data_IF_155316389193
#
_entry.id   IF_155316389193
#
_cell.length_a   1.000
_cell.length_b   1.000
_cell.length_c   1.000
_cell.angle_alpha   90.00
_cell.angle_beta   90.00
_cell.angle_gamma   90.00
#
_symmetry.space_group_name_H-M   'P 1'
#
loop_
_entity.id
_entity.type
_entity.pdbx_description
1 polymer ?
#
# COMPACT_ATOMS: atom_id res chain seq x y z
N UNK A 1 93.93 -4.06 -46.46
CA UNK A 1 92.93 -3.68 -45.77
C UNK A 1 91.93 -4.21 -46.10
N UNK A 2 91.18 -5.51 -45.98
CA UNK A 2 89.54 -5.85 -46.00
C UNK A 2 89.47 -6.70 -45.27
N UNK A 3 89.43 -6.26 -44.39
CA UNK A 3 88.87 -7.04 -42.68
C UNK A 3 87.66 -6.19 -41.73
N UNK A 4 87.74 -5.30 -42.13
CA UNK A 4 86.21 -4.24 -41.59
C UNK A 4 84.85 -4.90 -42.12
N UNK A 5 84.93 -4.88 -43.60
CA UNK A 5 83.54 -4.64 -44.17
C UNK A 5 82.33 -5.30 -43.55
N UNK A 6 83.05 -6.80 -43.59
CA UNK A 6 82.14 -7.80 -42.89
C UNK A 6 81.80 -7.88 -41.64
N UNK A 7 82.76 -7.35 -40.47
CA UNK A 7 82.61 -6.98 -39.73
C UNK A 7 81.55 -5.54 -39.14
N UNK A 8 81.33 -4.90 -39.78
CA UNK A 8 80.45 -3.75 -39.73
C UNK A 8 78.94 -4.33 -40.26
N UNK A 9 78.80 -5.54 -40.91
CA UNK A 9 77.64 -5.83 -41.42
C UNK A 9 76.84 -7.04 -40.19
N UNK A 10 78.18 -7.62 -39.97
CA UNK A 10 77.97 -8.63 -38.91
C UNK A 10 77.04 -7.73 -37.48
N UNK A 11 78.04 -6.64 -36.98
CA UNK A 11 77.35 -5.74 -35.82
C UNK A 11 75.90 -4.98 -36.53
N UNK A 12 75.51 -4.48 -37.70
CA UNK A 12 74.80 -3.91 -38.04
C UNK A 12 73.28 -5.18 -38.21
N UNK A 13 73.29 -6.45 -38.18
CA UNK A 13 72.63 -7.30 -38.34
C UNK A 13 72.40 -7.43 -36.59
N UNK A 14 73.15 -7.38 -35.73
CA UNK A 14 73.41 -8.07 -34.67
C UNK A 14 72.49 -7.28 -33.85
N UNK A 15 72.80 -5.74 -34.37
CA UNK A 15 72.03 -4.45 -33.45
C UNK A 15 70.55 -4.30 -34.38
N UNK A 16 70.34 -4.57 -35.41
CA UNK A 16 68.62 -5.09 -35.63
C UNK A 16 68.32 -6.02 -35.08
N UNK A 17 68.92 -7.38 -34.89
CA UNK A 17 68.13 -8.49 -34.28
C UNK A 17 67.80 -7.89 -32.54
N UNK A 18 68.80 -7.00 -32.20
CA UNK A 18 68.91 -6.63 -30.91
C UNK A 18 67.70 -5.98 -30.96
N UNK A 19 67.77 -4.75 -31.02
CA UNK A 19 66.13 -4.07 -31.42
C UNK A 19 64.81 -4.37 -31.98
N UNK A 20 64.70 -5.55 -33.08
CA UNK A 20 63.63 -6.22 -33.02
C UNK A 20 63.05 -6.86 -32.23
N UNK A 21 64.13 -7.76 -31.31
CA UNK A 21 63.38 -8.64 -30.62
C UNK A 21 62.97 -7.70 -29.65
N UNK A 22 63.93 -6.79 -29.02
CA UNK A 22 63.47 -5.47 -28.00
C UNK A 22 62.45 -4.91 -28.19
N UNK A 23 61.86 -4.62 -29.37
CA UNK A 23 60.08 -3.86 -29.24
C UNK A 23 59.27 -5.18 -29.62
N UNK A 24 59.44 -6.42 -30.57
CA UNK A 24 58.80 -7.46 -30.37
C UNK A 24 58.13 -7.95 -28.91
N UNK A 25 59.38 -7.82 -28.04
CA UNK A 25 58.89 -8.30 -26.27
C UNK A 25 58.46 -7.20 -25.81
N UNK A 26 58.70 -5.95 -26.08
CA UNK A 26 58.14 -5.04 -25.55
C UNK A 26 56.67 -4.38 -25.92
N UNK A 27 56.23 -5.22 -27.15
CA UNK A 27 54.82 -4.79 -27.68
C UNK A 27 54.14 -6.13 -26.92
N UNK A 28 54.75 -7.66 -26.71
CA UNK A 28 53.83 -8.63 -26.29
C UNK A 28 53.09 -8.90 -25.28
N UNK A 29 53.52 -8.50 -24.07
CA UNK A 29 53.74 -8.04 -22.72
C UNK A 29 52.23 -7.46 -22.30
N UNK A 30 52.28 -6.52 -22.91
CA UNK A 30 51.19 -5.54 -23.15
C UNK A 30 49.92 -6.20 -23.86
N UNK A 31 50.02 -6.81 -24.88
CA UNK A 31 49.19 -7.45 -25.50
C UNK A 31 48.65 -8.87 -24.86
N UNK A 32 49.28 -8.77 -24.55
CA UNK A 32 48.84 -10.54 -23.28
C UNK A 32 48.18 -9.87 -22.41
N UNK A 33 48.80 -9.05 -21.68
CA UNK A 33 47.65 -8.41 -20.11
C UNK A 33 46.51 -7.70 -20.76
N UNK A 34 46.20 -7.16 -21.92
CA UNK A 34 45.11 -6.95 -22.03
C UNK A 34 43.99 -7.57 -22.70
N UNK A 35 44.70 -8.91 -23.30
CA UNK A 35 43.71 -10.27 -24.11
C UNK A 35 43.59 -11.10 -22.41
N UNK A 36 44.17 -10.31 -21.23
CA UNK A 36 43.84 -11.37 -20.08
C UNK A 36 42.98 -10.58 -19.61
N UNK A 37 42.83 -9.07 -19.16
CA UNK A 37 41.96 -8.15 -18.88
C UNK A 37 40.49 -8.31 -19.62
N UNK A 38 40.42 -8.39 -21.25
CA UNK A 38 39.47 -8.38 -21.81
C UNK A 38 38.55 -9.73 -21.06
N UNK A 39 39.19 -10.97 -21.81
CA UNK A 39 38.69 -12.38 -20.75
C UNK A 39 38.36 -12.69 -19.52
N UNK A 40 38.81 -11.77 -18.42
CA UNK A 40 38.33 -11.33 -17.33
C UNK A 40 36.72 -10.32 -17.32
N UNK A 41 36.73 -9.43 -17.87
CA UNK A 41 35.98 -8.41 -18.33
C UNK A 41 34.90 -9.67 -18.58
N UNK A 42 35.21 -10.42 -19.55
CA UNK A 42 34.47 -10.85 -20.67
C UNK A 42 33.41 -12.27 -19.56
N UNK A 43 34.45 -13.14 -18.65
CA UNK A 43 33.80 -13.65 -17.68
C UNK A 43 32.93 -12.92 -16.62
N UNK A 44 33.36 -12.05 -16.24
CA UNK A 44 32.55 -11.75 -15.07
C UNK A 44 31.42 -11.01 -15.46
N UNK A 45 31.11 -10.22 -17.20
CA UNK A 45 29.90 -9.69 -17.65
C UNK A 45 29.22 -10.96 -17.63
N UNK A 46 29.44 -12.31 -18.11
CA UNK A 46 28.93 -13.65 -18.33
C UNK A 46 27.94 -13.99 -16.91
N UNK A 47 29.27 -14.35 -15.34
CA UNK A 47 29.03 -14.79 -14.36
C UNK A 47 27.30 -13.06 -13.58
N UNK A 48 27.85 -12.05 -14.24
CA UNK A 48 26.98 -11.42 -13.70
C UNK A 48 25.23 -11.93 -14.86
N UNK A 49 25.78 -11.55 -15.90
CA UNK A 49 24.35 -11.83 -16.12
C UNK A 49 23.43 -13.23 -16.25
N UNK A 50 24.20 -14.73 -15.10
CA UNK A 50 23.72 -15.88 -15.00
C UNK A 50 23.27 -15.15 -13.41
N UNK A 51 23.65 -14.20 -12.43
CA UNK A 51 23.00 -14.37 -11.78
C UNK A 51 22.06 -12.83 -11.83
N UNK A 52 21.49 -12.13 -12.77
CA UNK A 52 20.71 -11.48 -13.25
C UNK A 52 19.87 -12.17 -13.72
N UNK A 53 19.69 -13.50 -14.21
CA UNK A 53 18.93 -14.22 -15.18
C UNK A 53 18.36 -14.82 -13.91
N UNK A 54 18.83 -15.64 -12.78
CA UNK A 54 18.54 -16.57 -11.82
C UNK A 54 17.52 -15.36 -11.01
N UNK A 55 17.84 -14.24 -10.79
CA UNK A 55 17.03 -13.09 -10.00
C UNK A 55 15.99 -12.44 -10.67
N UNK A 56 15.74 -12.60 -11.81
CA UNK A 56 14.83 -11.94 -12.73
C UNK A 56 13.55 -13.55 -12.58
N UNK A 57 13.99 -14.63 -12.81
CA UNK A 57 13.10 -15.48 -12.21
C UNK A 57 12.60 -15.68 -11.21
N UNK A 58 13.43 -15.97 -10.48
CA UNK A 58 12.59 -15.55 -9.03
C UNK A 58 11.87 -14.28 -8.85
N UNK A 59 11.88 -13.32 -9.33
CA UNK A 59 11.27 -12.08 -9.18
C UNK A 59 9.81 -12.43 -9.85
N UNK A 60 9.68 -12.75 -11.32
CA UNK A 60 9.18 -13.00 -12.25
C UNK A 60 8.20 -14.11 -11.32
N UNK A 61 8.42 -15.38 -10.58
CA UNK A 61 8.01 -16.60 -9.93
C UNK A 61 7.40 -16.37 -8.75
N UNK A 62 7.72 -14.91 -7.90
CA UNK A 62 6.85 -14.49 -6.84
C UNK A 62 6.13 -13.42 -7.13
N UNK A 63 6.22 -12.81 -8.46
CA UNK A 63 5.22 -11.96 -8.85
C UNK A 63 3.78 -12.75 -9.22
N UNK A 64 4.08 -14.21 -9.88
CA UNK A 64 2.87 -14.47 -10.50
C UNK A 64 2.45 -15.69 -9.68
N UNK A 65 2.74 -15.52 -8.21
CA UNK A 65 2.12 -16.30 -7.23
C UNK A 65 2.62 -18.17 -7.39
N UNK A 66 4.21 -18.32 -8.12
CA UNK A 66 4.39 -19.69 -8.26
C UNK A 66 5.36 -19.86 -7.23
N UNK A 67 5.34 -21.22 -6.99
CA UNK A 67 6.43 -21.77 -6.10
C UNK A 67 7.78 -21.42 -5.91
N UNK A 68 8.31 -21.18 -4.88
CA UNK A 68 9.90 -20.94 -4.94
C UNK A 68 10.32 -21.03 -3.29
N UNK A 69 11.31 -22.05 -3.84
CA UNK A 69 12.17 -22.54 -2.32
C UNK A 69 13.03 -21.32 -2.15
N UNK A 70 13.69 -21.81 -0.14
CA UNK A 70 14.45 -21.44 0.83
C UNK A 70 16.15 -20.74 -0.58
N UNK A 71 16.25 -22.07 -1.77
CA UNK A 71 17.36 -21.62 -2.52
C UNK A 71 16.85 -22.44 -3.90
N UNK A 72 17.30 -21.88 -4.57
CA UNK A 72 17.36 -21.78 -6.54
C UNK A 72 18.29 -21.51 -7.29
N UNK A 73 18.41 -22.66 -8.44
CA UNK A 73 19.28 -22.51 -9.12
C UNK A 73 19.08 -22.78 -10.77
N UNK A 74 19.70 -21.78 -11.20
CA UNK A 74 19.25 -21.70 -13.29
C UNK A 74 20.77 -22.26 -13.73
N UNK A 75 20.92 -23.33 -14.81
CA UNK A 75 21.57 -23.62 -15.37
C UNK A 75 21.90 -22.81 -17.15
N UNK A 76 22.38 -22.26 -17.51
CA UNK A 76 22.70 -22.03 -18.68
C UNK A 76 23.93 -22.35 -19.55
N UNK A 77 23.74 -23.07 -20.39
CA UNK A 77 24.91 -23.62 -20.78
C UNK A 77 25.35 -24.60 -19.94
N UNK A 78 27.17 -24.61 -19.82
CA UNK A 78 27.49 -25.03 -18.85
C UNK A 78 28.11 -24.49 -17.15
N UNK A 79 27.63 -23.34 -17.22
CA UNK A 79 27.02 -22.90 -15.51
C UNK A 79 26.41 -22.66 -15.30
N UNK A 80 26.56 -22.24 -13.61
CA UNK A 80 25.40 -22.73 -12.45
C UNK A 80 25.35 -21.15 -11.84
N UNK A 81 23.99 -20.88 -11.99
CA UNK A 81 23.60 -19.94 -10.29
C UNK A 81 23.28 -20.24 -9.49
N UNK A 82 23.48 -20.02 -8.09
CA UNK A 82 22.15 -20.47 -7.27
C UNK A 82 21.85 -19.03 -6.12
N UNK A 83 20.50 -19.30 -5.36
CA UNK A 83 20.02 -18.17 -5.02
C UNK A 83 19.76 -18.79 -3.83
N UNK A 84 20.14 -17.77 -2.87
CA UNK A 84 19.17 -17.93 -1.21
C UNK A 84 18.10 -16.60 -1.42
N UNK A 85 16.89 -17.42 -1.33
CA UNK A 85 15.29 -16.69 -0.86
C UNK A 85 15.64 -16.66 0.74
N UNK A 86 15.24 -15.26 1.26
CA UNK A 86 15.15 -15.46 2.77
C UNK A 86 14.16 -14.28 3.07
N UNK A 87 13.04 -14.27 4.01
CA UNK A 87 11.95 -13.45 4.31
C UNK A 87 12.53 -12.37 5.00
N UNK A 88 12.38 -11.16 4.24
CA UNK A 88 12.69 -10.03 5.03
C UNK A 88 11.38 -9.20 5.48
N UNK A 89 11.61 -8.31 6.49
CA UNK A 89 10.01 -7.61 6.62
C UNK A 89 9.23 -6.80 5.66
N UNK A 90 8.37 -7.29 5.12
CA UNK A 90 7.15 -6.99 4.39
C UNK A 90 7.81 -7.44 3.06
N UNK A 91 8.27 -8.39 2.75
CA UNK A 91 8.69 -9.25 1.49
C UNK A 91 9.36 -10.17 1.28
N UNK A 92 10.43 -10.72 0.56
CA UNK A 92 11.69 -11.06 0.61
C UNK A 92 12.96 -11.06 -0.37
N UNK A 93 14.21 -11.15 0.12
CA UNK A 93 15.37 -10.97 -0.11
C UNK A 93 15.86 -12.09 -1.06
N UNK A 94 16.54 -11.62 -2.32
CA UNK A 94 16.84 -12.60 -3.05
C UNK A 94 18.21 -12.15 -3.43
N UNK A 95 19.17 -13.20 -2.98
CA UNK A 95 20.48 -13.01 -3.11
C UNK A 95 21.24 -14.09 -4.01
N UNK A 96 21.20 -13.12 -5.65
CA UNK A 96 21.44 -14.76 -6.67
C UNK A 96 23.15 -14.60 -6.84
N UNK A 97 24.03 -15.57 -6.83
CA UNK A 97 25.32 -15.32 -6.90
C UNK A 97 25.77 -16.37 -8.40
N UNK A 98 25.85 -15.83 -9.66
CA UNK A 98 26.82 -16.53 -10.47
C UNK A 98 27.98 -16.76 -10.35
N UNK A 99 28.59 -17.92 -10.90
CA UNK A 99 29.74 -18.31 -11.21
C UNK A 99 30.36 -18.74 -12.85
N UNK A 100 31.10 -18.22 -13.29
CA UNK A 100 31.75 -18.37 -14.66
C UNK A 100 33.29 -18.59 -14.79
N UNK A 101 33.49 -19.61 -14.58
CA UNK A 101 35.16 -19.91 -14.53
C UNK A 101 35.83 -19.22 -13.40
N UNK A 102 35.37 -19.56 -12.11
CA UNK A 102 35.75 -18.85 -11.26
C UNK A 102 35.70 -16.96 -11.05
N UNK A 103 35.11 -16.55 -11.77
CA UNK A 103 34.96 -14.88 -11.69
C UNK A 103 33.33 -15.22 -11.05
N UNK A 104 32.83 -14.62 -10.02
CA UNK A 104 32.07 -14.27 -9.19
C UNK A 104 31.39 -13.46 -9.01
N UNK A 105 29.77 -13.13 -9.37
CA UNK A 105 29.35 -11.89 -9.21
C UNK A 105 27.55 -12.17 -8.63
N UNK A 106 27.40 -11.57 -8.00
CA UNK A 106 26.43 -11.12 -6.57
C UNK A 106 25.63 -10.04 -6.95
N UNK A 107 24.33 -10.56 -7.23
CA UNK A 107 23.02 -9.50 -6.91
C UNK A 107 22.08 -9.97 -6.16
N UNK A 108 21.93 -8.70 -5.81
CA UNK A 108 20.72 -9.05 -4.39
C UNK A 108 19.43 -7.89 -4.54
N UNK A 109 18.43 -8.27 -4.96
CA UNK A 109 17.25 -8.29 -4.84
C UNK A 109 16.24 -8.04 -3.69
N UNK A 110 15.76 -6.71 -2.92
CA UNK A 110 14.94 -6.57 -2.23
C UNK A 110 13.36 -6.53 -2.84
N UNK A 111 12.38 -7.24 -2.50
CA UNK A 111 11.33 -7.13 -3.19
C UNK A 111 10.08 -7.03 -1.90
N UNK A 112 9.84 -6.38 -1.43
CA UNK A 112 8.42 -5.72 -0.96
C UNK A 112 7.02 -6.00 -1.77
N UNK A 113 6.44 -6.25 -0.74
CA UNK A 113 4.53 -6.43 -1.20
C UNK A 113 4.18 -5.05 -1.42
N UNK A 114 4.31 -5.21 -2.74
CA UNK A 114 3.45 -3.85 -3.11
C UNK A 114 2.03 -3.50 -3.24
N UNK A 115 1.37 -2.71 -3.43
CA UNK A 115 -0.27 -2.17 -3.31
C UNK A 115 -0.69 -3.15 -4.03
N UNK A 116 -2.00 -3.77 -2.64
CA UNK A 116 -2.93 -4.39 -3.11
C UNK A 116 -4.52 -3.56 -3.07
N UNK A 117 -4.39 -2.30 -2.72
CA UNK A 117 -5.48 -1.21 -2.30
C UNK A 117 -5.10 0.20 -2.56
N UNK A 118 -6.01 0.46 -3.57
CA UNK A 118 -5.57 2.15 -3.89
C UNK A 118 -7.14 2.79 -3.48
N UNK A 119 -6.86 3.67 -2.94
CA UNK A 119 -8.22 4.45 -2.78
C UNK A 119 -8.19 5.78 -3.33
N UNK A 120 -9.13 5.31 -4.49
CA UNK A 120 -9.11 6.70 -5.67
C UNK A 120 -10.25 7.70 -5.58
N UNK A 121 -10.83 7.43 -4.25
CA UNK A 121 -11.63 9.10 -4.13
C UNK A 121 -12.03 9.04 -2.74
N UNK A 122 -12.25 10.29 -2.41
CA UNK A 122 -12.45 10.99 -1.06
C UNK A 122 -13.22 10.09 0.32
N UNK A 123 -14.41 9.42 -0.51
CA UNK A 123 -15.49 8.37 -0.12
C UNK A 123 -15.64 7.80 -0.94
N UNK A 124 -15.60 6.44 -0.62
CA UNK A 124 -16.04 4.92 -1.46
C UNK A 124 -17.08 4.31 -1.01
N UNK A 125 -18.08 4.21 -1.64
CA UNK A 125 -19.07 3.26 -0.77
C UNK A 125 -19.58 2.26 -1.32
N UNK A 126 -20.01 0.95 -0.53
CA UNK A 126 -20.51 0.18 -1.41
C UNK A 126 -22.07 0.29 -1.68
N UNK A 127 -23.00 -0.87 -1.68
CA UNK A 127 -24.31 -1.11 -1.85
C UNK A 127 -24.99 -0.47 -1.18
N UNK A 128 -25.10 -0.34 0.21
CA UNK A 128 -25.43 0.40 1.52
C UNK A 128 -25.70 1.75 1.17
N UNK A 129 -24.90 2.51 0.44
CA UNK A 129 -25.02 3.71 -0.22
C UNK A 129 -24.68 4.59 1.08
N UNK A 130 -24.70 6.38 0.88
CA UNK A 130 -24.27 7.52 1.20
C UNK A 130 -25.47 8.24 1.81
N UNK A 131 -25.86 8.30 2.61
CA UNK A 131 -26.39 10.07 3.37
C UNK A 131 -25.88 10.93 4.20
N UNK A 132 -26.05 11.88 3.79
CA UNK A 132 -25.13 13.15 3.45
C UNK A 132 -26.06 13.93 4.27
N UNK A 133 -25.90 14.42 5.47
CA UNK A 133 -27.04 15.62 6.31
C UNK A 133 -26.76 16.84 7.24
N UNK A 134 -27.45 17.75 7.37
CA UNK A 134 -26.99 19.37 7.68
C UNK A 134 -26.19 19.71 6.94
N UNK A 135 -25.14 20.38 7.90
CA UNK A 135 -24.07 21.16 7.04
C UNK A 135 -22.94 20.49 7.13
N UNK A 136 -22.73 19.12 6.35
CA UNK A 136 -21.98 18.06 6.30
C UNK A 136 -20.84 18.25 5.14
N UNK A 137 -20.02 18.13 4.94
CA UNK A 137 -18.90 18.44 3.93
C UNK A 137 -18.46 17.62 3.54
N UNK A 138 -18.53 16.79 2.20
CA UNK A 138 -16.82 15.96 1.66
C UNK A 138 -16.18 17.05 1.33
N UNK A 139 -14.52 17.18 1.29
CA UNK A 139 -14.35 17.80 0.28
C UNK A 139 -13.10 16.87 -0.33
N UNK A 140 -13.88 16.20 -1.61
CA UNK A 140 -12.94 15.01 -2.53
C UNK A 140 -14.28 14.41 -3.62
N UNK A 141 -13.76 13.84 -4.01
CA UNK A 141 -14.75 12.91 -4.82
C UNK A 141 -15.71 11.51 -3.91
N UNK A 142 -16.88 11.65 -4.54
CA UNK A 142 -17.85 10.38 -3.75
C UNK A 142 -18.13 9.55 -4.81
N UNK A 143 -17.57 8.21 -4.65
CA UNK A 143 -17.81 7.13 -5.23
C UNK A 143 -18.89 5.80 -4.12
N UNK A 144 -20.19 5.69 -4.91
CA UNK A 144 -21.18 5.13 -4.20
C UNK A 144 -21.50 3.87 -5.03
N UNK A 145 -21.76 2.61 -5.04
CA UNK A 145 -22.18 1.57 -5.65
C UNK A 145 -23.99 1.35 -5.29
N UNK A 146 -24.28 2.44 -4.08
CA UNK A 146 -25.41 2.23 -3.75
C UNK A 146 -26.36 3.66 -3.60
N UNK A 147 -27.08 4.46 -3.64
CA UNK A 147 -27.78 5.67 -3.13
C UNK A 147 -26.65 6.67 -2.67
N UNK A 148 -26.97 7.91 -3.37
CA UNK A 148 -26.34 8.80 -2.35
C UNK A 148 -27.51 10.00 -2.45
N UNK A 149 -28.11 9.84 -1.02
CA UNK A 149 -28.68 10.93 -0.30
C UNK A 149 -28.57 11.81 0.42
N UNK A 150 -29.28 13.12 0.18
CA UNK A 150 -28.75 14.60 0.77
C UNK A 150 -29.90 14.84 1.44
N UNK A 151 -29.58 15.77 2.61
CA UNK A 151 -30.46 16.47 3.35
C UNK A 151 -29.93 18.02 4.05
N UNK A 152 -31.07 19.19 3.63
CA UNK A 152 -30.45 20.57 4.50
C UNK A 152 -29.63 20.94 3.10
N UNK A 153 -28.50 21.36 3.82
CA UNK A 153 -27.23 22.18 3.39
C UNK A 153 -26.02 21.56 3.41
N UNK A 154 -25.87 20.36 2.86
CA UNK A 154 -25.04 19.35 2.58
C UNK A 154 -24.25 19.85 1.19
N UNK A 155 -23.03 19.61 1.43
CA UNK A 155 -21.91 19.48 0.04
C UNK A 155 -20.76 19.03 -0.08
N UNK A 156 -20.55 18.14 -1.31
CA UNK A 156 -19.80 17.50 -1.68
C UNK A 156 -18.89 18.45 -2.64
N UNK A 157 -17.59 19.06 -2.57
CA UNK A 157 -16.73 19.33 -2.88
C UNK A 157 -15.74 18.34 -3.84
N UNK A 158 -16.40 18.23 -5.08
CA UNK A 158 -15.99 16.93 -6.06
C UNK A 158 -17.33 16.42 -6.84
N UNK A 159 -16.80 15.31 -7.42
CA UNK A 159 -17.89 14.34 -8.27
C UNK A 159 -17.97 13.46 -7.73
N UNK A 160 -19.70 13.09 -7.98
CA UNK A 160 -20.64 12.58 -7.45
C UNK A 160 -20.97 11.56 -8.08
N UNK A 161 -20.88 9.76 -7.87
CA UNK A 161 -21.30 9.23 -8.77
C UNK A 161 -21.71 8.17 -7.93
N UNK A 162 -23.37 7.77 -8.55
CA UNK A 162 -23.75 6.96 -7.55
C UNK A 162 -24.23 5.54 -8.96
N UNK A 163 -23.55 4.79 -8.40
CA UNK A 163 -23.20 3.24 -9.69
C UNK A 163 -23.96 2.69 -9.86
N UNK A 164 -24.17 1.41 -11.19
CA UNK A 164 -24.82 0.85 -11.77
C UNK A 164 -26.15 1.35 -12.13
N UNK A 165 -27.53 0.33 -12.63
CA UNK A 165 -28.90 0.79 -12.77
C UNK A 165 -30.05 1.11 -11.97
N UNK A 166 -29.45 0.79 -10.81
CA UNK A 166 -30.37 1.76 -9.42
C UNK A 166 -29.82 3.06 -8.62
N UNK A 167 -28.31 2.96 -9.46
CA UNK A 167 -27.68 4.19 -9.11
C UNK A 167 -28.54 5.93 -9.16
N UNK A 168 -28.80 6.51 -7.79
CA UNK A 168 -29.46 7.49 -7.50
C UNK A 168 -28.44 8.70 -6.93
N UNK A 169 -27.99 9.63 -7.22
CA UNK A 169 -28.28 11.06 -6.49
C UNK A 169 -29.38 12.00 -6.03
N UNK A 170 -30.13 11.95 -4.83
CA UNK A 170 -30.76 12.70 -4.31
C UNK A 170 -31.03 13.64 -2.77
N UNK A 171 -31.28 14.62 -3.27
CA UNK A 171 -30.81 15.81 -2.71
C UNK A 171 -29.69 16.20 -1.87
N UNK A 172 -28.74 16.30 -2.97
CA UNK A 172 -27.25 16.70 -2.86
C UNK A 172 -26.77 18.22 -3.63
N UNK A 173 -26.02 18.67 -2.79
CA UNK A 173 -24.90 19.87 -3.91
C UNK A 173 -23.90 19.36 -3.80
N UNK A 174 -23.63 18.84 -5.44
CA UNK A 174 -22.25 18.97 -5.79
C UNK A 174 -21.75 20.40 -6.36
N UNK A 175 -20.03 20.18 -6.21
CA UNK A 175 -19.35 21.84 -6.85
C UNK A 175 -18.88 20.94 -8.18
N UNK A 176 -18.26 19.97 -8.36
CA UNK A 176 -18.44 19.32 -9.71
C UNK A 176 -19.57 18.26 -10.03
N UNK A 177 -19.01 17.73 -10.96
CA UNK A 177 -20.39 16.86 -11.98
C UNK A 177 -21.11 15.66 -11.70
N UNK A 178 -22.03 15.23 -11.56
CA UNK A 178 -23.20 14.30 -11.23
C UNK A 178 -22.57 13.11 -12.03
N UNK A 179 -22.92 11.77 -11.60
CA UNK A 179 -22.97 10.58 -12.67
C UNK A 179 -23.90 9.45 -11.67
N UNK A 180 -25.57 9.29 -12.28
CA UNK A 180 -26.42 8.57 -11.97
C UNK A 180 -27.22 8.32 -12.97
N UNK A 181 -27.91 6.67 -12.48
CA UNK A 181 -28.89 6.61 -13.34
C UNK A 181 -30.35 7.48 -13.22
N UNK A 182 -31.07 7.76 -11.70
CA UNK A 182 -31.25 9.01 -11.70
C UNK A 182 -30.72 9.86 -10.89
N UNK A 183 -31.01 11.09 -11.35
CA UNK A 183 -30.50 13.12 -10.41
C UNK A 183 -32.12 13.27 -9.80
N UNK A 184 -31.89 13.48 -8.38
CA UNK A 184 -33.24 14.40 -8.53
C UNK A 184 -33.06 15.36 -7.21
N UNK A 185 -33.75 16.11 -7.32
CA UNK A 185 -33.67 17.64 -5.66
C UNK A 185 -32.29 18.31 -5.55
N UNK A 186 -31.75 17.99 -6.72
CA UNK A 186 -30.48 18.43 -6.40
C UNK A 186 -29.64 19.72 -6.63
N UNK A 187 -28.45 19.78 -6.58
CA UNK A 187 -27.87 20.97 -6.89
C UNK A 187 -26.40 20.76 -7.54
N UNK A 188 -26.18 20.72 -8.93
CA UNK A 188 -24.88 20.34 -9.66
C UNK A 188 -24.39 21.51 -9.97
N UNK A 189 -23.28 21.85 -9.85
CA UNK A 189 -22.37 22.92 -10.36
C UNK A 189 -21.95 22.74 -11.52
N UNK A 190 -21.54 21.53 -11.89
CA UNK A 190 -20.90 21.45 -13.82
C UNK A 190 -21.97 20.39 -14.34
N UNK A 191 -21.45 19.40 -14.48
CA UNK A 191 -22.22 18.79 -15.75
C UNK A 191 -22.84 17.38 -15.15
N UNK A 192 -24.28 16.87 -15.74
CA UNK A 192 -25.28 15.72 -15.49
C UNK A 192 -25.20 14.62 -16.02
N UNK A 193 -24.66 13.72 -15.63
CA UNK A 193 -24.89 12.12 -16.83
C UNK A 193 -25.98 11.84 -15.80
N UNK A 194 -26.88 11.20 -16.59
CA UNK A 194 -28.60 10.66 -16.55
C UNK A 194 -28.93 10.12 -17.49
N UNK A 195 -29.91 9.03 -16.54
CA UNK A 195 -30.90 8.60 -17.62
C UNK A 195 -32.50 9.46 -17.30
N UNK A 196 -32.69 9.86 -15.74
CA UNK A 196 -33.71 10.50 -14.97
C UNK A 196 -33.18 11.41 -14.74
N UNK A 197 -34.06 12.71 -14.85
CA UNK A 197 -33.57 14.10 -13.95
C UNK A 197 -34.73 14.87 -13.73
N UNK A 198 -34.76 14.84 -12.57
CA UNK A 198 -36.20 15.78 -11.90
C UNK A 198 -36.01 16.78 -10.84
N UNK A 199 -36.32 17.96 -10.67
CA UNK A 199 -36.27 18.58 -9.31
C UNK A 199 -34.61 19.40 -9.52
N UNK A 200 -34.08 18.98 -10.16
CA UNK A 200 -32.58 19.45 -10.56
C UNK A 200 -31.92 20.39 -10.82
N UNK A 201 -31.23 20.90 -10.46
CA UNK A 201 -30.48 22.07 -11.07
C UNK A 201 -29.30 22.10 -11.30
N UNK A 202 -28.59 22.27 -12.75
CA UNK A 202 -27.26 21.88 -13.42
C UNK A 202 -26.52 23.15 -13.79
N UNK A 203 -25.98 23.86 -13.70
CA UNK A 203 -24.71 24.78 -13.44
C UNK A 203 -24.11 24.51 -14.85
N UNK A 204 -23.62 23.23 -15.17
CA UNK A 204 -22.88 23.01 -16.68
C UNK A 204 -24.25 22.08 -17.48
N UNK A 205 -23.02 21.36 -18.34
CA UNK A 205 -24.21 20.68 -19.34
C UNK A 205 -25.17 19.31 -19.17
N UNK A 206 -26.19 19.11 -19.42
CA UNK A 206 -26.54 18.27 -19.27
C UNK A 206 -26.71 17.21 -20.76
N UNK A 207 -26.11 16.18 -20.11
CA UNK A 207 -26.06 14.55 -20.54
C UNK A 207 -26.87 13.47 -20.85
N UNK A 208 -28.45 13.49 -21.11
CA UNK A 208 -29.04 12.41 -21.21
C UNK A 208 -28.77 11.50 -21.89
N UNK A 209 -29.55 10.49 -21.28
CA UNK A 209 -29.07 9.00 -21.56
C UNK A 209 -27.38 8.42 -21.83
N UNK A 210 -26.76 8.90 -20.77
CA UNK A 210 -25.44 8.84 -20.92
C UNK A 210 -25.43 7.02 -19.92
N UNK A 211 -24.40 6.26 -20.35
CA UNK A 211 -24.48 5.11 -19.95
C UNK A 211 -24.48 5.14 -18.46
N UNK A 212 -24.88 4.34 -17.47
CA UNK A 212 -24.49 4.14 -16.17
C UNK A 212 -22.80 4.11 -16.09
N UNK A 213 -22.67 4.54 -14.81
CA UNK A 213 -21.39 3.86 -14.40
C UNK A 213 -21.31 2.51 -13.62
N UNK A 214 -20.19 1.85 -14.18
CA UNK A 214 -19.75 0.38 -13.38
C UNK A 214 -19.66 0.50 -12.17
N UNK A 215 -20.22 -0.58 -10.92
CA UNK A 215 -20.25 -0.76 -9.81
C UNK A 215 -18.53 -1.42 -9.76
N UNK A 216 -17.79 -0.98 -8.54
CA UNK A 216 -16.80 -1.11 -7.65
C UNK A 216 -16.70 -2.15 -6.80
N UNK A 217 -15.76 -3.45 -6.38
CA UNK A 217 -15.70 -3.54 -5.59
C UNK A 217 -14.77 -2.56 -4.21
N UNK A 218 -15.13 -3.14 -3.12
CA UNK A 218 -14.41 -1.70 -2.06
C UNK A 218 -13.04 -2.19 -2.38
N UNK A 219 -11.93 -1.72 -1.63
CA UNK A 219 -10.71 -1.92 -1.84
C UNK A 219 -9.91 -2.48 -1.08
N UNK A 220 -10.44 -3.11 0.36
CA UNK A 220 -9.61 -4.10 1.16
C UNK A 220 -10.71 -5.26 1.39
N UNK A 221 -10.17 -6.29 0.83
CA UNK A 221 -10.45 -7.97 0.61
C UNK A 221 -10.79 -8.37 1.96
N UNK A 222 -11.86 -9.36 2.50
CA UNK A 222 -11.51 -10.37 4.02
C UNK A 222 -10.40 -10.96 3.76
N UNK A 223 -9.63 -11.48 2.80
CA UNK A 223 -8.81 -12.23 2.70
C UNK A 223 -7.15 -11.53 3.71
N UNK A 224 -7.48 -9.94 2.95
CA UNK A 224 -6.04 -9.21 3.01
C UNK A 224 -6.44 -8.79 4.94
N UNK A 225 -7.99 -8.81 5.13
CA UNK A 225 -8.14 -8.37 7.04
C UNK A 225 -7.55 -9.71 7.48
N UNK A 226 -7.83 -10.92 7.15
CA UNK A 226 -7.70 -12.16 8.11
C UNK A 226 -5.90 -12.17 7.86
N UNK A 227 -4.99 -11.42 6.66
CA UNK A 227 -3.81 -12.09 6.97
C UNK A 227 -3.21 -10.89 7.55
N UNK A 228 -3.93 -9.79 8.46
CA UNK A 228 -3.11 -8.58 9.60
C UNK A 228 -3.31 -9.47 10.71
N UNK A 229 -4.20 -10.45 10.48
CA UNK A 229 -5.17 -10.76 12.20
C UNK A 229 -3.89 -11.81 12.31
N UNK A 230 -3.36 -12.77 11.29
CA UNK A 230 -2.82 -13.76 11.27
C UNK A 230 -1.21 -13.15 12.07
N UNK A 231 -0.84 -11.78 11.57
CA UNK A 231 0.38 -11.30 12.03
C UNK A 231 0.39 -10.76 13.19
N UNK A 232 -0.93 -10.18 13.46
CA UNK A 232 -1.46 -9.73 15.20
C UNK A 232 -1.11 -10.97 15.88
N UNK A 233 -2.05 -11.93 15.34
CA UNK A 233 -2.33 -13.32 16.72
C UNK A 233 -0.69 -13.81 16.82
N UNK A 234 0.18 -13.67 15.75
CA UNK A 234 1.56 -14.18 15.69
C UNK A 234 2.60 -13.70 16.48
N UNK A 235 2.68 -11.85 16.86
CA UNK A 235 2.58 -11.56 17.67
C UNK A 235 2.22 -11.48 19.56
N UNK A 236 1.29 -12.75 19.37
CA UNK A 236 1.08 -13.17 20.74
C UNK A 236 -0.33 -12.26 21.29
N UNK A 237 -0.55 -12.84 22.17
CA UNK A 237 -1.61 -12.43 22.52
C UNK A 237 -1.41 -11.50 24.20
N UNK A 238 -2.51 -10.69 24.32
CA UNK A 238 -2.90 -9.65 25.75
C UNK A 238 -3.30 -10.50 26.43
N UNK A 239 -3.01 -10.18 27.72
CA UNK A 239 -4.22 -10.83 29.00
C UNK A 239 -4.68 -9.56 29.25
N UNK A 240 -6.08 -10.12 29.26
CA UNK A 240 -7.38 -9.30 29.87
C UNK A 240 -7.77 -9.42 31.15
N UNK A 241 -8.30 -8.14 31.78
CA UNK A 241 -8.98 -8.62 32.78
C UNK A 241 -10.17 -7.56 33.12
N UNK A 242 -11.06 -8.54 33.45
CA UNK A 242 -12.73 -8.36 33.20
C UNK A 242 -13.58 -7.84 32.03
N UNK A 243 -12.59 -8.77 31.30
CA UNK A 243 -13.13 -8.35 29.56
C UNK A 243 -12.74 -6.94 28.97
N UNK A 244 -11.88 -6.47 29.69
CA UNK A 244 -11.47 -5.43 28.61
C UNK A 244 -9.58 -5.22 28.91
N UNK A 245 -8.98 -4.70 27.65
CA UNK A 245 -7.75 -4.13 27.66
C UNK A 245 -7.72 -2.69 27.57
N UNK A 246 -7.12 -2.03 29.16
CA UNK A 246 -7.22 -0.26 29.09
C UNK A 246 -5.70 -0.14 28.94
N UNK A 247 -5.58 0.53 28.12
CA UNK A 247 -4.34 1.56 27.94
C UNK A 247 -4.25 2.21 29.15
N UNK A 248 -3.11 2.74 29.79
CA UNK A 248 -2.74 3.45 30.82
C UNK A 248 -1.46 4.31 31.19
N UNK A 249 -1.22 5.88 30.89
CA UNK A 249 -0.16 6.14 30.91
C UNK A 249 0.67 6.11 29.09
N UNK A 250 1.37 5.68 28.66
CA UNK A 250 2.22 5.48 27.34
C UNK A 250 2.37 3.82 27.35
N UNK A 251 2.02 3.45 26.20
CA UNK A 251 2.28 2.09 25.83
C UNK A 251 3.00 2.11 24.52
N UNK A 252 3.80 0.99 24.39
CA UNK A 252 3.72 0.78 22.76
C UNK A 252 3.61 -0.80 22.73
N UNK A 253 2.77 -1.18 21.73
CA UNK A 253 2.39 -2.10 21.56
C UNK A 253 1.64 -2.77 19.59
N UNK A 254 2.00 -4.04 19.56
CA UNK A 254 1.79 -4.40 18.59
C UNK A 254 3.66 -5.14 17.96
N UNK A 255 3.28 -6.03 16.61
CA UNK A 255 1.97 -6.64 16.33
C UNK A 255 1.04 -7.86 18.03
N UNK A 256 0.21 -7.34 17.98
CA UNK A 256 -0.79 -8.54 18.99
C UNK A 256 -2.29 -8.63 18.78
N UNK A 257 -2.30 -9.38 19.16
CA UNK A 257 -3.97 -10.43 19.46
C UNK A 257 -5.08 -9.55 20.90
N UNK A 258 -5.67 -9.05 20.65
CA UNK A 258 -6.60 -8.18 22.14
C UNK A 258 -7.74 -9.27 22.11
N UNK A 259 -7.94 -10.13 23.18
CA UNK A 259 -8.81 -11.10 23.20
C UNK A 259 -10.24 -10.68 23.84
N UNK A 260 -10.13 -9.49 23.90
CA UNK A 260 -11.31 -8.89 24.42
C UNK A 260 -11.45 -7.67 24.13
N UNK A 261 -12.12 -6.13 24.92
CA UNK A 261 -12.48 -4.66 24.35
C UNK A 261 -10.86 -4.49 24.69
N UNK A 262 -10.91 -3.15 23.84
CA UNK A 262 -9.86 -2.18 23.91
C UNK A 262 -10.30 -1.18 24.43
N UNK A 263 -9.39 0.03 25.11
CA UNK A 263 -10.03 1.36 25.83
C UNK A 263 -8.76 2.09 25.49
N UNK A 264 -8.64 3.49 25.06
CA UNK A 264 -7.94 4.43 25.60
C UNK A 264 -8.79 5.88 26.02
N UNK A 265 -8.12 5.65 27.02
CA UNK A 265 -8.92 7.51 27.22
C UNK A 265 -7.66 8.21 27.90
N UNK A 266 -8.71 9.50 28.24
CA UNK A 266 -8.25 10.29 28.69
C UNK A 266 -6.76 11.17 28.45
N UNK A 267 -5.38 11.19 28.85
CA UNK A 267 -4.35 11.23 27.99
C UNK A 267 -3.14 10.32 27.69
N UNK A 268 -3.83 9.01 27.49
CA UNK A 268 -2.48 7.72 27.43
C UNK A 268 -2.75 7.40 26.04
N UNK A 269 -1.86 7.42 26.11
CA UNK A 269 -0.84 7.40 24.34
C UNK A 269 -0.44 5.50 23.67
N UNK A 270 -1.11 5.77 22.70
CA UNK A 270 -0.56 4.47 21.91
C UNK A 270 0.18 4.69 21.14
N UNK A 271 1.51 3.57 20.97
CA UNK A 271 2.28 3.22 20.00
C UNK A 271 2.74 2.27 19.58
N UNK A 272 2.24 2.16 17.90
CA UNK A 272 2.12 0.81 17.55
C UNK A 272 3.50 0.36 17.12
N UNK A 273 3.20 -0.36 16.94
CA UNK A 273 4.78 -1.53 16.41
C UNK A 273 4.26 -2.80 15.40
N UNK A 274 3.16 -2.39 14.97
CA UNK A 274 2.30 -3.42 14.31
C UNK A 274 0.89 -4.20 14.23
N UNK A 275 0.42 -4.48 13.25
CA UNK A 275 -1.23 -4.67 13.48
C UNK A 275 -1.89 -5.20 14.97
N UNK A 276 -2.74 -4.35 15.03
CA UNK A 276 -3.39 -5.02 16.45
C UNK A 276 -4.92 -5.77 15.89
N UNK A 277 -5.19 -6.88 16.26
CA UNK A 277 -6.60 -7.63 16.29
C UNK A 277 -7.13 -7.66 17.44
N UNK A 278 -8.13 -7.00 17.62
CA UNK A 278 -8.82 -6.78 18.76
C UNK A 278 -10.55 -7.60 18.75
N UNK A 279 -10.64 -8.95 19.59
CA UNK A 279 -12.20 -9.56 19.47
C UNK A 279 -13.19 -9.17 20.02
N UNK A 280 -13.13 -7.78 20.34
CA UNK A 280 -14.36 -7.22 20.80
C UNK A 280 -14.34 -5.43 20.34
N UNK A 281 -14.97 -4.85 20.86
CA UNK A 281 -15.03 -3.70 20.56
C UNK A 281 -13.71 -2.35 20.73
N UNK A 282 -13.37 -0.99 20.16
CA UNK A 282 -12.84 -0.61 20.13
C UNK A 282 -12.86 0.67 20.38
N UNK A 283 -12.61 1.33 22.33
CA UNK A 283 -13.09 2.84 22.24
C UNK A 283 -11.31 3.81 22.36
N UNK A 284 -12.23 4.68 21.58
CA UNK A 284 -11.19 5.97 21.76
C UNK A 284 -11.99 7.13 21.92
N UNK A 285 -11.42 7.92 23.36
CA UNK A 285 -12.45 9.19 23.73
C UNK A 285 -11.23 10.01 24.28
N UNK A 286 -11.93 11.03 24.37
CA UNK A 286 -11.32 12.17 25.49
C UNK A 286 -9.53 12.34 24.47
N UNK A 287 -9.03 13.14 24.97
CA UNK A 287 -7.84 13.54 24.46
C UNK A 287 -6.34 12.14 24.51
N UNK A 288 -7.21 11.17 24.25
CA UNK A 288 -6.64 9.96 23.72
C UNK A 288 -5.29 10.32 22.68
N UNK A 289 -4.52 9.60 22.49
CA UNK A 289 -3.30 9.40 21.72
C UNK A 289 -3.10 8.15 21.11
N UNK A 290 -3.11 7.90 19.76
CA UNK A 290 -2.88 6.93 18.74
C UNK A 290 -1.32 7.08 18.00
N UNK A 291 -0.63 6.90 17.93
CA UNK A 291 0.82 7.21 16.87
C UNK A 291 1.49 5.65 16.34
N UNK A 292 2.01 5.91 15.13
CA UNK A 292 2.52 4.77 14.34
C UNK A 292 4.16 5.13 15.21
N UNK A 293 4.51 4.11 15.81
CA UNK A 293 5.98 4.21 16.10
C UNK A 293 6.86 4.53 15.09
N UNK A 294 8.15 5.40 15.42
CA UNK A 294 9.22 5.47 14.86
C UNK A 294 10.05 4.83 13.54
N UNK A 295 10.25 3.53 14.04
CA UNK A 295 10.29 2.41 13.64
C UNK A 295 9.43 1.83 12.57
N UNK A 296 8.92 2.06 12.40
CA UNK A 296 7.34 1.83 11.22
C UNK A 296 7.32 3.39 10.45
N UNK A 297 8.22 4.40 9.97
CA UNK A 297 8.15 5.64 9.34
C UNK A 297 7.74 5.60 7.90
N UNK A 298 6.82 6.35 7.71
CA UNK A 298 6.21 5.95 6.17
C UNK A 298 5.62 4.92 5.92
N UNK A 299 5.24 3.89 7.15
CA UNK A 299 3.96 2.84 6.92
C UNK A 299 3.15 3.43 7.56
N UNK A 300 1.83 2.51 6.82
CA UNK A 300 0.38 2.20 7.66
C UNK A 300 -0.03 0.77 8.41
N UNK A 301 -0.37 1.35 9.35
CA UNK A 301 -0.67 0.04 10.88
C UNK A 301 -2.38 -0.07 10.72
N UNK A 302 -2.52 -1.47 10.67
CA UNK A 302 -3.87 -1.90 11.07
C UNK A 302 -4.24 -2.00 12.19
N UNK A 303 -5.32 -1.73 12.85
CA UNK A 303 -5.81 -1.85 14.22
C UNK A 303 -7.53 -2.57 14.12
N UNK A 304 -7.73 -3.37 14.39
CA UNK A 304 -8.75 -4.33 13.75
C UNK A 304 -9.64 -4.69 14.96
N UNK A 305 -10.94 -4.02 14.85
CA UNK A 305 -11.94 -5.20 15.39
C UNK A 305 -12.77 -6.10 14.59
N UNK A 306 -12.52 -7.42 15.29
CA UNK A 306 -13.08 -8.44 14.61
C UNK A 306 -13.36 -9.40 15.32
N UNK A 307 -14.60 -9.76 15.76
CA UNK A 307 -14.59 -10.72 16.51
C UNK A 307 -15.62 -12.17 15.65
N UNK A 308 -14.95 -13.28 15.15
CA UNK A 308 -15.21 -14.01 14.46
C UNK A 308 -17.07 -14.67 14.93
N UNK A 309 -16.67 -14.62 16.02
CA UNK A 309 -17.73 -15.65 16.89
C UNK A 309 -19.09 -14.33 16.96
N UNK A 310 -19.18 -13.04 16.76
CA UNK A 310 -20.19 -12.07 17.09
C UNK A 310 -19.57 -11.05 15.71
N UNK A 311 -19.68 -10.95 14.90
CA UNK A 311 -20.07 -9.86 13.29
C UNK A 311 -21.17 -8.84 13.86
N UNK A 312 -22.00 -8.93 14.49
CA UNK A 312 -23.79 -8.26 14.76
C UNK A 312 -23.61 -7.11 15.51
N UNK A 313 -23.20 -8.29 16.67
CA UNK A 313 -22.98 -6.78 17.75
C UNK A 313 -22.14 -6.44 18.45
N UNK A 314 -20.78 -7.17 17.95
CA UNK A 314 -19.95 -6.40 18.53
C UNK A 314 -18.81 -6.21 17.13
N UNK A 315 -17.17 -6.20 17.38
CA UNK A 315 -16.77 -5.66 16.34
C UNK A 315 -16.43 -4.45 15.84
N UNK A 316 -16.95 -3.14 16.82
CA UNK A 316 -17.19 -2.08 17.12
C UNK A 316 -16.21 -0.89 17.07
N UNK A 317 -15.84 0.00 16.66
CA UNK A 317 -15.14 0.81 16.63
C UNK A 317 -15.69 2.27 17.02
N UNK A 318 -15.49 2.87 18.44
CA UNK A 318 -15.30 4.55 18.41
C UNK A 318 -14.73 5.66 18.39
N UNK A 319 -14.79 6.70 18.21
CA UNK A 319 -13.50 7.67 18.37
C UNK A 319 -14.19 9.16 18.67
N UNK A 320 -13.92 9.53 20.02
CA UNK A 320 -14.83 10.72 20.26
C UNK A 320 -13.97 11.53 21.11
N UNK A 321 -13.91 12.71 21.36
CA UNK A 321 -13.89 13.90 22.08
C UNK A 321 -12.39 14.13 22.19
N UNK A 322 -11.84 14.89 21.29
CA UNK A 322 -10.61 15.17 20.67
C UNK A 322 -9.39 14.06 20.78
N UNK A 323 -9.71 13.18 20.28
CA UNK A 323 -8.79 11.74 20.14
C UNK A 323 -8.02 12.19 19.08
N UNK A 324 -6.65 12.16 19.02
CA UNK A 324 -5.45 12.19 17.93
C UNK A 324 -5.00 11.18 17.14
N UNK A 325 -4.65 10.89 16.19
CA UNK A 325 -4.24 9.98 15.29
C UNK A 325 -2.71 10.80 14.65
N UNK A 326 -2.02 10.06 14.46
CA UNK A 326 -0.67 10.20 14.47
C UNK A 326 0.36 9.41 13.45
N UNK A 327 0.47 9.24 11.87
CA UNK A 327 1.65 8.87 11.67
C UNK A 327 3.20 9.12 12.30
N UNK A 328 3.92 8.01 11.32
CA UNK A 328 5.57 8.31 11.45
C UNK A 328 5.93 8.76 10.11
N UNK A 329 6.14 10.03 10.03
CA UNK A 329 6.67 10.52 8.57
C UNK A 329 5.51 11.01 7.92
N UNK A 330 5.89 11.02 6.47
CA UNK A 330 4.97 11.67 5.42
C UNK A 330 3.52 10.90 5.28
N UNK A 331 4.08 9.61 4.58
CA UNK A 331 3.23 8.66 3.80
C UNK A 331 2.87 7.73 5.13
N UNK A 332 2.59 7.94 6.42
CA UNK A 332 1.95 6.84 7.73
C UNK A 332 0.80 7.65 8.32
N UNK A 333 -0.29 5.95 8.18
CA UNK A 333 -1.51 6.39 8.52
C UNK A 333 -2.00 5.41 9.52
N UNK A 334 -3.12 5.32 10.76
CA UNK A 334 -3.47 4.87 11.12
C UNK A 334 -4.56 3.87 10.42
N UNK A 335 -5.07 3.16 9.96
CA UNK A 335 -6.34 2.13 9.56
C UNK A 335 -7.07 1.55 10.60
N UNK A 336 -8.12 2.07 10.82
CA UNK A 336 -9.48 1.77 11.50
C UNK A 336 -10.50 0.25 10.87
N UNK A 337 -10.30 -0.73 11.08
CA UNK A 337 -11.00 -1.53 10.58
C UNK A 337 -11.86 -2.04 11.43
N UNK A 338 -13.36 -2.36 10.89
CA UNK A 338 -14.11 -3.06 11.69
C UNK A 338 -15.19 -4.04 10.42
N UNK A 339 -14.93 -5.41 11.03
CA UNK A 339 -15.33 -6.63 10.43
C UNK A 339 -17.57 -6.80 10.81
N UNK A 340 -17.71 -5.63 11.73
CA UNK A 340 -18.83 -5.73 12.09
C UNK A 340 -19.45 -5.75 10.38
N UNK A 341 -20.86 -6.89 10.14
CA UNK A 341 -21.69 -6.99 9.46
C UNK A 341 -23.33 -6.55 9.37
N UNK A 342 -23.60 -5.79 10.48
CA UNK A 342 -24.60 -5.58 11.41
C UNK A 342 -25.71 -4.78 9.91
N UNK A 343 -25.13 -3.85 8.86
CA UNK A 343 -25.55 -2.81 7.74
C UNK A 343 -25.86 -4.10 7.08
N UNK A 344 -24.79 -4.63 6.44
CA UNK A 344 -25.23 -5.42 5.50
C UNK A 344 -26.40 -6.20 4.76
N UNK A 345 -26.32 -6.70 6.57
CA UNK A 345 -27.39 -7.53 6.96
C UNK A 345 -28.72 -7.25 7.04
N UNK A 346 -28.64 -6.11 6.89
CA UNK A 346 -29.85 -5.08 7.06
C UNK A 346 -30.60 -4.42 8.38
N UNK A 347 -29.42 -4.74 9.60
CA UNK A 347 -29.46 -4.06 10.82
C UNK A 347 -29.22 -2.71 10.96
N UNK A 348 -29.67 -2.32 11.97
CA UNK A 348 -28.87 -0.27 12.37
C UNK A 348 -27.80 -0.71 12.91
N UNK A 349 -27.00 -1.25 13.77
CA UNK A 349 -25.48 -1.32 14.07
C UNK A 349 -24.71 -0.50 13.50
N UNK A 350 -24.15 0.31 14.43
CA UNK A 350 -22.29 1.24 13.73
C UNK A 350 -21.65 0.54 13.97
N UNK A 351 -20.92 0.07 12.79
CA UNK A 351 -19.39 -0.65 12.63
C UNK A 351 -18.23 0.56 13.15
N UNK A 352 -18.43 2.01 12.84
CA UNK A 352 -17.64 2.52 13.29
C UNK A 352 -18.45 3.78 13.64
N UNK A 353 -18.05 4.54 14.99
CA UNK A 353 -18.39 5.83 15.34
C UNK A 353 -17.66 7.19 15.16
N UNK A 354 -17.39 7.79 14.48
CA UNK A 354 -16.55 9.18 14.74
C UNK A 354 -17.28 10.22 15.38
N UNK A 355 -17.09 10.80 16.16
CA UNK A 355 -17.42 12.05 16.86
C UNK A 355 -17.29 13.10 17.15
N UNK A 356 -17.17 14.17 17.49
CA UNK A 356 -16.89 15.09 18.74
C UNK A 356 -15.32 15.40 18.35
N UNK A 357 -14.80 16.12 17.30
CA UNK A 357 -12.95 16.49 17.16
C UNK A 357 -12.57 15.73 17.96
N UNK A 358 -12.55 14.72 16.01
CA UNK A 358 -11.83 13.62 15.67
C UNK A 358 -10.92 13.76 14.83
N UNK A 359 -9.46 13.71 14.71
CA UNK A 359 -8.27 14.61 14.12
C UNK A 359 -6.78 14.05 14.14
N UNK A 360 -6.93 14.13 12.63
CA UNK A 360 -5.11 13.37 12.75
C UNK A 360 -5.49 12.56 10.77
N UNK A 361 -3.57 11.73 10.96
CA UNK A 361 -3.71 10.80 9.82
C UNK A 361 -4.29 9.03 10.36
N UNK A 362 -5.41 9.11 10.22
CA UNK A 362 -6.71 8.11 10.22
C UNK A 362 -7.13 7.86 8.90
N UNK A 363 -7.41 6.74 8.28
CA UNK A 363 -8.26 5.89 7.92
C UNK A 363 -9.39 5.23 8.21
N UNK A 364 -10.42 5.21 7.86
CA UNK A 364 -11.46 3.96 8.02
C UNK A 364 -11.91 3.44 7.36
N UNK A 365 -12.13 2.03 7.67
CA UNK A 365 -13.03 1.33 7.04
C UNK A 365 -13.73 0.23 7.21
N UNK A 366 -14.99 -0.43 6.64
CA UNK A 366 -15.75 -0.90 7.15
C UNK A 366 -16.83 -1.86 6.08
N UNK A 367 -15.98 -2.75 5.46
CA UNK A 367 -16.20 -3.39 4.69
C UNK A 367 -18.22 -3.68 4.00
N UNK A 368 -18.17 -4.51 5.45
CA UNK A 368 -19.43 -4.64 5.59
C UNK A 368 -20.73 -3.84 6.24
N UNK A 369 -20.37 -2.85 6.78
CA UNK A 369 -20.74 -2.44 8.04
C UNK A 369 -21.15 -0.74 7.45
N UNK A 370 -21.70 -0.50 8.57
CA UNK A 370 -22.18 1.85 8.45
C UNK A 370 -20.84 2.17 9.31
N UNK A 371 -20.60 3.05 8.93
CA UNK A 371 -19.97 4.42 9.72
C UNK A 371 -20.63 5.66 9.89
N UNK A 372 -20.81 5.88 11.08
CA UNK A 372 -21.04 7.27 11.49
C UNK A 372 -20.21 7.94 11.23
N UNK A 373 -20.51 9.27 11.45
CA UNK A 373 -19.55 10.35 10.92
C UNK A 373 -20.08 11.78 11.54
N UNK A 374 -20.01 12.45 13.00
CA UNK A 374 -20.82 13.59 13.42
C UNK A 374 -20.09 14.90 13.69
N UNK A 375 -20.22 15.74 13.54
CA UNK A 375 -19.86 16.76 14.22
C UNK A 375 -18.56 16.95 13.57
N UNK A 376 -17.54 18.21 14.28
CA UNK A 376 -16.34 18.51 13.94
C UNK A 376 -15.19 17.33 13.50
N UNK A 377 -15.19 16.90 12.59
CA UNK A 377 -14.40 15.50 12.40
C UNK A 377 -13.51 16.19 11.09
N UNK A 378 -12.04 15.36 11.11
CA UNK A 378 -11.80 15.37 10.16
C UNK A 378 -10.93 14.28 9.67
N UNK A 379 -11.05 13.53 9.07
CA UNK A 379 -10.75 12.17 8.51
C UNK A 379 -10.44 12.26 6.77
N UNK A 380 -9.06 11.59 6.70
CA UNK A 380 -8.49 11.23 5.45
C UNK A 380 -9.27 10.43 4.12
N UNK A 381 -9.64 9.57 4.75
CA UNK A 381 -10.68 8.38 3.98
C UNK A 381 -11.86 7.66 4.77
N UNK A 382 -12.86 8.03 3.74
CA UNK A 382 -13.97 6.67 4.71
C UNK A 382 -14.03 5.90 3.20
N UNK A 383 -14.42 4.72 3.66
CA UNK A 383 -14.71 3.72 3.12
C UNK A 383 -15.65 2.84 3.76
N UNK A 384 -16.70 2.21 3.25
CA UNK A 384 -17.46 1.17 3.84
C UNK A 384 -18.66 0.25 3.07
N UNK A 385 -19.81 -0.36 3.88
CA UNK A 385 -20.76 -0.75 2.86
C UNK A 385 -21.94 0.43 3.10
N UNK A 386 -21.73 1.11 4.29
CA UNK A 386 -23.05 2.36 4.50
C UNK A 386 -22.37 3.06 5.14
N UNK A 387 -22.38 4.55 4.65
CA UNK A 387 -21.99 5.75 5.28
C UNK A 387 -23.02 6.88 5.28
N UNK A 388 -22.90 7.26 6.91
CA UNK A 388 -23.79 8.39 7.27
C UNK A 388 -23.07 9.29 8.07
N UNK A 389 -23.11 10.87 7.30
CA UNK A 389 -22.32 12.34 7.46
C UNK A 389 -23.49 12.71 8.11
N UNK A 390 -23.10 13.00 9.15
CA UNK A 390 -24.06 14.04 9.82
C UNK A 390 -23.49 15.59 10.25
N UNK A 391 -24.67 16.84 10.79
CA UNK A 391 -24.25 17.96 11.06
C UNK A 391 -23.19 18.75 10.76
N UNK A 392 -21.71 19.18 11.47
CA UNK A 392 -20.91 19.32 11.07
C UNK A 392 -19.37 18.94 10.19
N UNK A 393 -20.00 17.54 10.48
CA UNK A 393 -18.96 16.51 10.21
C UNK A 393 -18.03 17.68 8.38
N UNK A 394 -16.73 17.13 8.51
CA UNK A 394 -16.01 17.26 7.34
C UNK A 394 -15.17 16.28 7.45
N UNK A 395 -15.29 15.62 5.81
CA UNK A 395 -14.48 14.66 5.07
C UNK A 395 -13.54 15.24 4.54
N UNK A 396 -11.63 15.36 4.91
CA UNK A 396 -10.91 16.02 3.64
C UNK A 396 -9.99 14.98 3.32
N UNK A 397 -10.43 15.01 2.05
CA UNK A 397 -9.53 13.69 0.87
C UNK A 397 -8.25 14.40 1.01
N UNK A 398 -6.96 13.75 1.37
CA UNK A 398 -5.81 13.89 0.88
C UNK A 398 -5.32 13.46 -0.40
N UNK A 399 -5.11 14.25 -1.79
CA UNK A 399 -4.44 13.47 -3.25
C UNK A 399 -3.13 13.05 -2.51
N UNK A 400 -2.82 11.90 -3.12
CA UNK A 400 -1.81 11.11 -2.84
C UNK A 400 -1.61 9.97 -2.11
N UNK A 401 -2.95 9.47 -1.47
CA UNK A 401 -3.22 8.31 -1.07
C UNK A 401 -3.32 6.71 -1.71
N UNK A 402 -3.78 7.09 -2.89
CA UNK A 402 -3.93 5.86 -4.33
C UNK A 402 -2.74 5.27 -4.38
N UNK A 403 -1.75 4.85 -3.35
CA UNK A 403 -0.59 3.90 -3.60
C UNK A 403 -0.40 3.24 -1.85
N UNK A 404 -0.81 4.19 -1.31
CA UNK A 404 0.06 4.37 0.34
C UNK A 404 0.04 3.35 1.24
N UNK A 405 -1.15 2.60 0.46
CA UNK A 405 -1.03 1.42 1.58
C UNK A 405 -0.46 -0.41 1.48
N UNK A 406 -0.14 -0.99 2.24
CA UNK A 406 0.36 -2.01 2.74
C UNK A 406 1.79 -2.39 2.18
N UNK A 407 3.12 -2.43 3.15
CA UNK A 407 4.30 -2.96 2.78
C UNK A 407 4.13 -4.60 3.75
N UNK A 408 3.07 -5.04 4.48
CA UNK A 408 2.47 -6.49 5.23
C UNK A 408 1.51 -6.46 4.70
N UNK A 409 1.43 -7.81 4.08
CA UNK A 409 0.34 -8.38 3.60
C UNK A 409 0.01 -8.78 2.11
N UNK A 410 0.20 -10.24 1.98
CA UNK A 410 0.34 -11.15 0.85
C UNK A 410 -0.98 -11.05 0.15
N UNK A 411 -0.94 -10.01 -0.49
CA UNK A 411 -2.04 -10.20 -2.13
C UNK A 411 -1.72 -8.74 -3.03
N UNK A 412 -0.61 -8.59 -3.23
CA UNK A 412 -0.38 -7.06 -4.38
C UNK A 412 0.99 -7.67 -4.47
N UNK A 413 1.81 -7.69 -5.89
CA UNK A 413 2.56 -7.79 -6.36
C UNK A 413 4.01 -7.26 -6.20
N UNK A 414 4.66 -7.69 -6.25
CA UNK A 414 6.00 -7.47 -5.23
C UNK A 414 6.62 -6.11 -5.66
N UNK A 415 6.90 -5.06 -5.58
CA UNK A 415 7.75 -3.75 -6.19
C UNK A 415 9.44 -4.31 -5.60
N UNK A 416 10.12 -3.78 -6.59
CA UNK A 416 11.48 -3.73 -6.43
C UNK A 416 12.03 -2.46 -5.30
N UNK A 417 12.61 -3.07 -4.00
CA UNK A 417 12.65 -2.14 -3.43
C UNK A 417 13.80 -1.15 -3.48
N UNK A 418 14.77 -2.47 -3.36
CA UNK A 418 16.49 -2.22 -3.76
C UNK A 418 16.98 -3.33 -4.62
N UNK A 419 17.63 -2.92 -5.43
CA UNK A 419 18.44 -3.63 -6.11
C UNK A 419 20.13 -3.23 -6.62
N UNK A 420 20.97 -3.76 -5.71
CA UNK A 420 22.42 -3.77 -5.99
C UNK A 420 23.03 -5.10 -6.04
N UNK A 421 24.32 -4.88 -6.99
CA UNK A 421 25.75 -5.46 -7.11
C UNK A 421 25.89 -5.63 -5.25
N UNK A 422 26.50 -6.94 -4.77
CA UNK A 422 27.40 -6.92 -3.56
C UNK A 422 28.09 -8.15 -4.09
N UNK A 423 29.63 -7.62 -2.77
CA UNK A 423 30.89 -8.24 -2.96
C UNK A 423 30.53 -10.06 -2.19
#
# INVERSE_FOLDING_TARGET
MKKNEGQALITAIIFFLFISTTITLGVAKPVLHQLSISNDLVRSKNSYFLSESLSEDIVYRLKTDKQVGSSESLTLGSETATASVSDILGGKSIVATGNFSDSVRKVRTDLIMGSGVSFSYGVQVGDGGLNISNSATVEGNVFSNGPITGQNSNLIKGDVISAGPTGLIDGVQATSSAYAHTIRDSQIDKDAHYQVISGTTVGGVLYPNSPDQAVSPLPISDALIADWESVAAAGGTVTCSGGNYNISGSVTLGPKKIPCNLSIDGSDRLYLTGPLWVTGNIQFSNTSKVAVDESLSGRTVAIIADNPSNQTSSSKISASNSTEFQGAGANSYILLISQNKSAEQGGGTSAIDVNNSVFGKVLVYAGHGKIVISNTVNLKEVTAYRIEINNSAKVIYETGLANLLFTTGPSGGYTIDEWKETE
#
